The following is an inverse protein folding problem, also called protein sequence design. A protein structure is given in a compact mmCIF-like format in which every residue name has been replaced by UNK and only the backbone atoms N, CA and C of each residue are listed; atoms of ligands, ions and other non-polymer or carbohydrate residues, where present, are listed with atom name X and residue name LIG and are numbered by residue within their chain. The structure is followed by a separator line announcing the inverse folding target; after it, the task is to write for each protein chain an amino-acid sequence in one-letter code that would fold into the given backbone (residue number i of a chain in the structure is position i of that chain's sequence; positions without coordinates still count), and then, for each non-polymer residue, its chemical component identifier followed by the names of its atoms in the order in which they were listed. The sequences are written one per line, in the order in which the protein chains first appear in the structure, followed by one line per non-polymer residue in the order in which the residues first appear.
data_IF_715712766606
#
_entry.id   IF_715712766606
#
_cell.length_a   1.000
_cell.length_b   1.000
_cell.length_c   1.000
_cell.angle_alpha   90.00
_cell.angle_beta   90.00
_cell.angle_gamma   90.00
#
_symmetry.space_group_name_H-M   'P 1'
#
loop_
_entity.id
_entity.type
_entity.pdbx_description
1 polymer ?
#
# COMPACT_ATOMS: atom_id res chain seq x y z
N UNK A 1 13.33 -1.56 9.92
CA UNK A 1 12.07 -1.64 10.73
C UNK A 1 11.90 -2.88 11.92
N UNK A 2 11.83 -2.78 13.23
CA UNK A 2 11.99 -3.98 14.00
C UNK A 2 10.14 -4.49 14.26
N UNK A 3 10.57 -5.42 15.00
CA UNK A 3 9.18 -6.80 14.86
C UNK A 3 7.48 -5.87 15.23
N UNK A 4 8.29 -4.92 16.75
CA UNK A 4 7.52 -4.46 16.99
C UNK A 4 6.47 -3.49 16.07
N UNK A 5 7.53 -2.16 15.42
CA UNK A 5 6.69 -1.02 14.70
C UNK A 5 6.30 -2.05 13.74
N UNK A 6 6.44 -3.31 13.10
CA UNK A 6 5.80 -4.07 12.31
C UNK A 6 4.29 -4.62 12.41
N UNK A 7 4.40 -4.61 13.90
CA UNK A 7 2.77 -5.77 14.01
C UNK A 7 2.26 -4.78 14.45
N UNK A 8 2.47 -3.01 14.90
CA UNK A 8 1.82 -2.10 14.55
C UNK A 8 1.35 -1.59 13.39
N UNK A 9 2.04 -1.59 12.28
CA UNK A 9 1.49 -1.30 11.44
C UNK A 9 0.95 -2.45 10.22
N UNK A 10 0.64 -3.09 10.65
CA UNK A 10 0.15 -4.50 10.46
C UNK A 10 -1.45 -4.44 11.12
N UNK A 11 -1.67 -4.12 12.55
CA UNK A 11 -2.49 -4.00 13.07
C UNK A 11 -3.64 -2.66 12.54
N UNK A 12 -2.66 -1.39 12.44
CA UNK A 12 -3.49 -0.18 11.65
C UNK A 12 -3.62 -0.74 10.35
N UNK A 13 -3.30 -1.26 9.77
CA UNK A 13 -3.51 -1.99 8.13
C UNK A 13 -5.03 -2.53 8.21
N UNK A 14 -4.91 -3.96 9.63
CA UNK A 14 -6.58 -3.91 9.02
C UNK A 14 -7.36 -3.61 9.71
N UNK A 15 -7.25 -2.47 10.57
CA UNK A 15 -8.53 -1.61 11.37
C UNK A 15 -8.43 -0.69 10.11
N UNK A 16 -7.99 0.23 9.59
CA UNK A 16 -7.79 0.80 8.25
C UNK A 16 -8.97 0.15 6.94
N UNK A 17 -8.33 -0.97 6.82
CA UNK A 17 -9.26 -1.87 5.72
C UNK A 17 -10.66 -1.98 6.44
N UNK A 18 -11.08 -2.26 7.48
CA UNK A 18 -12.16 -2.59 7.93
C UNK A 18 -13.22 -0.95 7.69
N UNK A 19 -12.68 -0.29 7.37
CA UNK A 19 -13.43 1.12 7.26
C UNK A 19 -13.94 0.96 6.06
N UNK A 20 -13.24 0.29 4.74
CA UNK A 20 -13.90 0.36 3.46
C UNK A 20 -13.89 -0.63 3.29
N UNK A 21 -14.29 -1.69 3.73
CA UNK A 21 -14.47 -2.80 3.10
C UNK A 21 -15.60 -3.05 2.48
N UNK A 22 -16.75 -2.15 2.53
CA UNK A 22 -18.04 -1.86 1.54
C UNK A 22 -17.87 -1.24 -0.17
N UNK A 23 -16.14 -0.44 -0.06
CA UNK A 23 -16.11 0.20 -0.72
C UNK A 23 -14.64 -0.27 -1.91
N UNK A 24 -14.83 -1.36 -2.67
CA UNK A 24 -13.50 -2.13 -3.18
C UNK A 24 -12.77 -1.15 -3.71
N UNK A 25 -12.81 -0.08 -4.46
CA UNK A 25 -11.87 0.64 -5.13
C UNK A 25 -11.31 1.22 -4.42
N UNK A 26 -11.82 2.01 -2.84
CA UNK A 26 -11.44 2.70 -1.59
C UNK A 26 -10.36 1.68 -1.21
N UNK A 27 -10.66 0.13 -1.00
CA UNK A 27 -10.35 -0.56 -0.09
C UNK A 27 -8.82 -1.10 -0.71
N UNK A 28 -9.12 -1.60 -2.29
CA UNK A 28 -7.76 -1.22 -3.17
C UNK A 28 -6.52 -0.32 -3.19
N UNK A 29 -7.05 0.98 -3.41
CA UNK A 29 -6.16 1.97 -3.15
C UNK A 29 -5.79 1.97 -2.01
N UNK A 30 -6.09 1.87 -0.62
CA UNK A 30 -5.13 1.64 0.41
C UNK A 30 -4.82 0.07 0.69
N UNK A 31 -5.27 -0.57 0.22
CA UNK A 31 -4.19 -1.71 0.07
C UNK A 31 -2.93 -1.62 -0.32
N UNK A 32 -2.72 -0.97 -1.64
CA UNK A 32 -1.80 -0.80 -2.76
C UNK A 32 -0.79 0.34 -1.72
N UNK A 33 -1.39 1.43 -0.96
CA UNK A 33 -0.88 2.30 -0.62
C UNK A 33 -0.14 1.59 0.76
N UNK A 34 -0.40 0.66 1.47
CA UNK A 34 -0.03 -0.25 2.76
C UNK A 34 1.29 -0.82 2.18
N UNK A 35 1.22 -1.71 0.94
CA UNK A 35 2.40 -2.47 0.43
C UNK A 35 3.48 -1.45 -0.13
N UNK A 36 3.11 -0.66 -0.78
CA UNK A 36 4.34 0.59 -1.48
C UNK A 36 5.01 0.94 0.40
N UNK A 37 3.78 1.56 1.23
CA UNK A 37 5.28 2.15 2.28
C UNK A 37 5.53 1.10 3.13
N UNK A 38 5.40 -0.34 3.15
CA UNK A 38 6.10 -1.29 3.88
C UNK A 38 7.32 -1.47 2.64
N UNK A 39 7.22 -1.48 1.78
CA UNK A 39 8.57 -1.69 0.83
C UNK A 39 9.37 -0.54 0.96
N UNK A 40 9.36 0.88 1.04
CA UNK A 40 9.80 1.98 1.23
C UNK A 40 10.61 1.92 2.63
N UNK A 41 9.78 1.45 3.82
CA UNK A 41 10.61 1.06 4.78
C UNK A 41 11.68 -0.14 4.99
N UNK A 42 10.94 -0.92 3.98
CA UNK A 42 12.24 -2.53 4.35
C UNK A 42 13.49 -2.11 3.73
N UNK A 43 13.73 -0.96 2.88
CA UNK A 43 14.72 -0.10 2.07
C UNK A 43 14.67 -0.79 0.97
N UNK A 44 13.43 -1.23 -0.16
CA UNK A 44 13.10 -1.17 -1.33
C UNK A 44 12.73 -0.09 -2.27
N UNK A 45 12.98 1.34 -1.83
CA UNK A 45 12.29 2.41 -2.26
C UNK A 45 12.38 2.60 -3.81
N UNK A 46 13.56 2.17 -4.18
CA UNK A 46 13.55 1.83 -5.56
C UNK A 46 12.60 1.21 -6.61
N UNK A 47 12.24 -0.11 -5.74
CA UNK A 47 11.05 -0.65 -6.45
C UNK A 47 10.27 0.10 -6.32
N UNK A 48 10.22 0.81 -5.62
CA UNK A 48 8.11 1.56 -5.08
C UNK A 48 8.29 2.81 -6.23
N UNK A 49 9.38 2.84 -6.63
CA UNK A 49 9.66 4.21 -7.46
C UNK A 49 9.70 3.76 -9.10
N UNK A 50 10.07 2.26 -9.26
CA UNK A 50 10.02 1.61 -10.17
C UNK A 50 8.51 1.31 -10.59
N UNK A 51 7.69 1.02 -9.86
CA UNK A 51 6.22 0.45 -9.54
C UNK A 51 5.07 1.88 -10.54
N UNK A 52 5.57 2.75 -9.31
CA UNK A 52 4.96 3.76 -9.63
C UNK A 52 5.27 4.80 -10.98
N UNK A 53 6.30 5.08 -11.64
CA UNK A 53 6.82 5.22 -13.28
C UNK A 53 5.68 4.34 -13.82
N UNK A 54 6.02 2.92 -13.88
CA UNK A 54 4.75 2.08 -14.88
C UNK A 54 3.25 2.66 -14.55
N UNK A 55 3.00 3.01 -13.54
CA UNK A 55 1.69 3.22 -13.35
C UNK A 55 1.01 4.53 -14.09
N UNK A 56 2.03 5.59 -13.65
CA UNK A 56 2.14 7.02 -14.42
C UNK A 56 2.18 6.91 -16.01
N UNK A 57 3.13 5.99 -16.42
CA UNK A 57 3.39 5.53 -18.00
C UNK A 57 1.89 4.94 -18.80
N UNK A 58 1.19 4.25 -17.61
CA UNK A 58 -0.10 3.09 -18.22
C UNK A 58 -1.22 3.67 -18.01
N UNK A 59 -1.06 5.85 -17.33
CA UNK A 59 -2.00 6.58 -17.09
C UNK A 59 -2.70 6.04 -15.98
N UNK A 60 -2.40 5.45 -15.20
CA UNK A 60 -3.26 4.92 -13.74
C UNK A 60 -3.52 3.62 -13.94
N UNK A 61 -3.10 2.51 -13.24
CA UNK A 61 -3.93 1.12 -13.85
C UNK A 61 -5.26 1.25 -12.77
N UNK A 62 -6.01 0.21 -13.87
CA UNK A 62 -7.51 0.36 -13.85
C UNK A 62 -7.66 -0.44 -11.91
N UNK A 63 -8.44 0.56 -10.99
CA UNK A 63 -9.05 0.31 -9.53
C UNK A 63 -10.25 0.22 -9.29
N UNK A 64 -10.99 -0.80 -9.68
CA UNK A 64 -12.33 -0.89 -9.90
C UNK A 64 -13.24 -2.04 -10.39
#
# INVERSE_FOLDING_TARGET
MNAVDKAKLIADFHQRMAEVRDDKERAHVRADAFLLKMLGLLGHGDVVAAWQEEQIAAEGWWYG
#
